data_IF_064017732619
#
_entry.id   IF_064017732619
#
_cell.length_a   1.000
_cell.length_b   1.000
_cell.length_c   1.000
_cell.angle_alpha   90.00
_cell.angle_beta   90.00
_cell.angle_gamma   90.00
#
_symmetry.space_group_name_H-M   'P 1'
#
loop_
_entity.id
_entity.type
_entity.pdbx_description
1 polymer ?
#
# COMPACT_ATOMS: atom_id res chain seq x y z
N UNK A 1 4.37 -13.14 16.01
CA UNK A 1 3.64 -13.63 14.87
C UNK A 1 2.55 -12.30 14.83
N UNK A 2 1.58 -12.05 16.30
CA UNK A 2 0.53 -10.21 15.68
C UNK A 2 1.51 -9.21 15.32
N UNK A 3 2.54 -9.02 15.73
CA UNK A 3 3.94 -8.16 15.27
C UNK A 3 4.17 -7.83 13.64
N UNK A 4 4.30 -9.09 13.55
CA UNK A 4 4.51 -9.59 11.65
C UNK A 4 3.56 -8.75 10.90
N UNK A 5 2.09 -9.09 11.45
CA UNK A 5 1.08 -8.53 10.03
C UNK A 5 0.65 -7.28 10.66
N UNK A 6 1.08 -7.10 12.08
CA UNK A 6 0.87 -4.97 12.26
C UNK A 6 1.89 -4.35 11.54
N UNK A 7 3.28 -4.59 11.76
CA UNK A 7 4.12 -4.05 11.16
C UNK A 7 4.18 -3.87 9.59
N UNK A 8 3.49 -5.05 8.99
CA UNK A 8 3.33 -5.30 7.55
C UNK A 8 2.47 -4.50 6.88
N UNK A 9 1.49 -4.32 7.20
CA UNK A 9 -0.08 -3.90 7.12
C UNK A 9 0.63 -1.93 7.21
N UNK A 10 0.79 -1.83 8.75
CA UNK A 10 1.41 -0.15 8.78
C UNK A 10 2.32 0.05 8.11
N UNK A 11 3.41 -0.36 7.37
CA UNK A 11 4.49 -0.12 6.18
C UNK A 11 3.35 -0.10 4.68
N UNK A 12 2.66 -1.12 4.60
CA UNK A 12 2.18 -1.13 3.54
C UNK A 12 1.24 0.17 3.10
N UNK A 13 0.40 0.79 4.26
CA UNK A 13 -0.57 1.50 4.53
C UNK A 13 0.01 2.92 4.57
N UNK A 14 0.97 2.68 5.13
CA UNK A 14 1.71 4.22 5.35
C UNK A 14 2.40 4.38 4.32
N UNK A 15 3.05 3.75 3.51
CA UNK A 15 3.59 4.02 2.02
C UNK A 15 2.76 4.38 1.29
N UNK A 16 1.57 3.70 0.84
CA UNK A 16 0.53 4.10 0.10
C UNK A 16 0.06 5.53 0.70
N UNK A 17 -0.20 6.11 1.98
CA UNK A 17 -0.58 7.34 2.42
C UNK A 17 -0.06 8.18 2.04
N UNK A 18 1.86 8.35 2.22
CA UNK A 18 3.14 9.04 1.96
C UNK A 18 3.34 9.48 0.32
N UNK A 19 3.06 8.24 -0.47
CA UNK A 19 2.27 8.35 -1.71
C UNK A 19 1.24 9.47 -2.21
N UNK A 20 0.09 9.21 -1.13
CA UNK A 20 -1.18 10.03 -1.69
C UNK A 20 -0.51 11.86 -1.26
N UNK A 21 0.06 11.88 0.16
CA UNK A 21 0.23 13.06 0.41
C UNK A 21 1.25 13.87 -0.48
N UNK A 22 2.15 13.35 -1.30
CA UNK A 22 3.07 13.58 -2.11
C UNK A 22 2.59 14.20 -3.54
N UNK A 23 1.55 13.15 -3.98
CA UNK A 23 0.82 13.31 -5.58
C UNK A 23 0.00 14.21 -4.92
N UNK A 24 -0.39 14.15 -4.12
CA UNK A 24 -1.64 15.77 -3.87
C UNK A 24 -1.06 17.08 -3.75
N UNK A 25 -0.07 17.06 -3.04
CA UNK A 25 0.92 18.18 -2.79
C UNK A 25 1.28 18.40 -4.68
N UNK A 26 1.63 17.74 -5.43
CA UNK A 26 1.75 18.47 -6.83
C UNK A 26 0.54 18.59 -7.39
N UNK A 27 -0.42 17.68 -7.72
CA UNK A 27 -1.39 18.51 -8.17
C UNK A 27 -2.24 20.09 -7.14
N UNK A 28 -1.43 20.17 -6.38
CA UNK A 28 -2.00 21.59 -5.72
C UNK A 28 -1.05 22.62 -6.26
N UNK A 29 0.12 22.20 -6.48
CA UNK A 29 1.19 22.89 -7.50
C UNK A 29 1.01 23.10 -8.73
N UNK A 30 -0.15 22.77 -8.94
CA UNK A 30 -0.80 22.31 -11.04
C UNK A 30 0.18 22.19 -11.17
N UNK A 31 1.64 20.99 -10.70
CA UNK A 31 2.95 20.40 -11.67
C UNK A 31 2.00 19.53 -12.28
N UNK A 32 0.54 18.78 -11.70
CA UNK A 32 0.01 17.19 -12.14
C UNK A 32 -1.44 17.67 -12.70
N UNK A 33 -2.03 17.69 -13.85
CA UNK A 33 -3.75 17.08 -13.88
C UNK A 33 -3.92 16.12 -13.00
N UNK A 34 -5.18 16.28 -12.19
CA UNK A 34 -5.96 15.12 -10.98
C UNK A 34 -6.41 14.17 -12.01
N UNK A 35 -6.46 13.65 -13.08
CA UNK A 35 -6.61 13.00 -14.07
C UNK A 35 -5.68 11.67 -14.48
N UNK A 36 -4.66 12.65 -14.14
CA UNK A 36 -2.78 11.94 -14.38
C UNK A 36 -2.20 11.76 -12.35
N UNK A 37 -2.75 12.46 -11.28
CA UNK A 37 -2.61 12.26 -10.60
C UNK A 37 -3.18 10.76 -9.67
N UNK A 38 -4.30 10.55 -10.31
CA UNK A 38 -5.12 9.76 -10.24
C UNK A 38 -4.18 8.59 -10.81
N UNK A 39 -4.41 8.66 -11.85
CA UNK A 39 -3.31 7.60 -12.36
C UNK A 39 -2.42 6.84 -12.24
N UNK A 40 -1.19 7.39 -11.95
CA UNK A 40 0.11 7.70 -10.80
C UNK A 40 -0.39 7.17 -9.83
N UNK A 41 -1.04 7.51 -9.02
CA UNK A 41 -1.36 7.25 -8.02
C UNK A 41 -2.09 5.42 -7.77
N UNK A 42 -2.72 5.20 -8.53
CA UNK A 42 -3.43 3.85 -8.94
C UNK A 42 -1.83 2.75 -9.31
N UNK A 43 -1.16 3.44 -10.16
CA UNK A 43 -0.13 2.52 -10.57
C UNK A 43 0.63 2.07 -9.20
N UNK A 44 1.27 3.44 -8.41
CA UNK A 44 1.98 3.30 -7.06
C UNK A 44 1.79 2.44 -6.17
N UNK A 45 -0.22 2.46 -5.35
CA UNK A 45 -0.84 1.61 -4.77
C UNK A 45 -0.17 0.09 -5.07
N UNK A 46 -0.33 -0.15 -6.60
CA UNK A 46 -0.18 -1.73 -7.00
C UNK A 46 0.99 -1.98 -6.83
N UNK A 47 2.05 -1.21 -6.97
CA UNK A 47 3.35 -1.35 -7.17
C UNK A 47 4.08 -1.83 -5.55
N UNK A 48 3.48 -0.55 -4.53
CA UNK A 48 3.52 -0.96 -3.20
C UNK A 48 2.93 -2.08 -2.89
N UNK A 49 1.93 -2.37 -3.38
CA UNK A 49 1.60 -3.82 -2.98
C UNK A 49 1.89 -5.36 -3.20
N UNK A 50 1.97 -4.64 -4.05
CA UNK A 50 3.21 -5.98 -4.56
C UNK A 50 4.80 -5.98 -3.84
N UNK A 51 5.12 -4.93 -3.92
CA UNK A 51 6.22 -4.84 -2.98
C UNK A 51 6.39 -5.89 -1.14
N UNK A 52 5.14 -4.95 -0.96
CA UNK A 52 4.78 -5.29 0.40
C UNK A 52 4.44 -6.43 0.66
N UNK A 53 3.71 -7.69 -0.34
CA UNK A 53 3.13 -8.53 -0.16
C UNK A 53 4.84 -9.58 -0.49
N UNK A 54 5.32 -9.06 -1.50
CA UNK A 54 7.00 -9.88 -1.49
C UNK A 54 7.48 -9.85 -0.57
N UNK A 55 7.54 -8.78 0.15
CA UNK A 55 8.82 -8.52 1.56
C UNK A 55 8.19 -9.26 2.47
N UNK A 56 6.89 -9.33 2.75
CA UNK A 56 6.11 -10.41 3.52
C UNK A 56 6.27 -12.00 3.37
N UNK A 57 6.49 -12.50 2.27
CA UNK A 57 6.85 -13.54 2.19
C UNK A 57 8.47 -13.84 2.23
N UNK A 58 8.99 -13.35 1.75
CA UNK A 58 10.64 -13.20 2.32
C UNK A 58 10.86 -12.92 3.45
N UNK A 59 10.11 -12.09 4.16
CA UNK A 59 10.67 -11.97 5.67
C UNK A 59 9.81 -13.10 6.26
N UNK A 60 8.53 -13.83 5.99
CA UNK A 60 8.20 -14.89 6.79
C UNK A 60 9.00 -16.45 6.25
N UNK A 61 9.52 -16.20 5.43
CA UNK A 61 10.45 -17.04 5.18
C UNK A 61 11.86 -17.07 5.76
N UNK A 62 12.22 -15.89 6.47
CA UNK A 62 13.51 -15.90 7.69
C UNK A 62 13.13 -15.50 8.74
N UNK A 63 12.35 -15.59 9.03
CA UNK A 63 11.34 -15.87 10.40
C UNK A 63 11.15 -17.21 10.38
N UNK A 64 11.33 -18.80 9.54
CA UNK A 64 10.74 -20.07 9.70
C UNK A 64 9.57 -20.16 9.70
N UNK A 65 8.49 -19.78 8.96
CA UNK A 65 7.07 -19.72 8.85
C UNK A 65 6.69 -21.08 7.69
N UNK A 66 7.75 -21.08 6.89
CA UNK A 66 7.83 -22.50 6.04
C UNK A 66 7.71 -23.46 6.72
N UNK A 67 8.23 -23.82 8.07
CA UNK A 67 8.46 -25.10 8.59
C UNK A 67 7.24 -25.88 8.96
N UNK A 68 6.13 -25.41 9.04
CA UNK A 68 4.55 -26.10 9.02
C UNK A 68 3.58 -25.55 8.20
N UNK A 69 2.94 -26.32 8.16
CA UNK A 69 1.27 -26.17 7.54
C UNK A 69 0.42 -24.97 7.67
N UNK A 70 0.83 -24.87 9.63
CA UNK A 70 -0.19 -23.56 10.03
C UNK A 70 0.35 -22.84 10.11
N UNK A 71 1.97 -22.48 9.72
CA UNK A 71 2.47 -21.31 9.46
C UNK A 71 2.79 -20.68 8.25
N UNK A 72 2.68 -21.65 7.38
CA UNK A 72 2.88 -21.56 5.51
C UNK A 72 1.25 -20.95 5.20
N UNK A 73 0.36 -21.25 5.98
CA UNK A 73 -1.26 -20.67 5.71
C UNK A 73 -1.37 -19.38 6.19
N UNK A 74 -0.62 -18.94 7.38
CA UNK A 74 -0.16 -17.70 8.23
C UNK A 74 0.33 -16.26 7.33
N UNK A 75 1.05 -16.93 6.68
CA UNK A 75 1.96 -16.54 5.47
C UNK A 75 1.41 -15.69 4.49
N UNK A 76 0.37 -16.65 3.90
CA UNK A 76 -0.53 -16.33 2.91
C UNK A 76 -1.36 -15.62 3.64
N UNK A 77 -1.94 -15.11 4.61
CA UNK A 77 -3.02 -14.20 5.31
C UNK A 77 -2.44 -13.31 5.73
N UNK A 78 -0.92 -12.73 5.65
CA UNK A 78 -0.56 -11.79 6.11
C UNK A 78 0.16 -11.23 4.10
N UNK A 79 0.06 -11.96 3.61
CA UNK A 79 0.51 -11.51 2.23
C UNK A 79 -1.34 -10.98 1.55
N UNK A 80 -2.00 -11.34 1.54
CA UNK A 80 -3.27 -11.34 1.71
C UNK A 80 -4.06 -10.00 2.34
N UNK A 81 -3.49 -9.50 3.28
CA UNK A 81 -4.34 -8.38 3.99
C UNK A 81 -2.88 -7.53 3.79
N UNK A 82 -1.98 -7.53 3.30
CA UNK A 82 -1.18 -5.88 2.65
C UNK A 82 -1.97 -6.13 1.80
N UNK A 83 -2.37 -6.71 0.47
CA UNK A 83 -2.96 -6.83 -1.05
C UNK A 83 -4.08 -5.83 -0.55
N UNK A 84 -5.08 -6.18 0.65
CA UNK A 84 -6.34 -6.02 1.12
C UNK A 84 -5.96 -4.64 1.17
N UNK A 85 -4.84 -4.04 2.39
CA UNK A 85 -4.61 -2.73 3.18
C UNK A 85 -3.95 -1.67 1.54
N UNK A 86 -3.37 -2.05 1.20
CA UNK A 86 -2.73 -1.11 -0.23
C UNK A 86 -3.92 -0.86 -1.21
N UNK A 87 -5.35 -1.81 -1.41
CA UNK A 87 -6.48 -1.49 -2.12
C UNK A 87 -6.97 -0.08 -1.28
N UNK A 88 -7.40 -0.85 -0.08
CA UNK A 88 -8.15 0.38 1.23
C UNK A 88 -7.32 1.72 0.53
N UNK A 89 -6.39 1.88 1.18
CA UNK A 89 -5.60 3.09 0.91
C UNK A 89 -5.72 3.68 -0.42
N UNK A 90 -5.48 2.51 -1.91
CA UNK A 90 -6.15 3.24 -2.73
C UNK A 90 -7.52 3.77 -2.97
N UNK A 91 -8.55 3.05 -2.86
CA UNK A 91 -9.79 3.53 -2.49
C UNK A 91 -9.77 5.00 -1.91
N UNK A 92 -9.22 4.66 -0.36
CA UNK A 92 -9.20 5.87 0.26
C UNK A 92 -8.48 7.46 -0.36
N UNK A 93 -7.55 7.31 -1.33
CA UNK A 93 -6.33 8.37 -1.65
C UNK A 93 -7.69 8.36 -3.49
N UNK A 94 -7.95 7.78 -3.98
CA UNK A 94 -9.06 8.44 -4.78
C UNK A 94 -10.08 9.14 -4.54
N UNK A 95 -10.92 9.10 -3.86
CA UNK A 95 -11.93 9.78 -2.54
C UNK A 95 -11.43 10.86 -2.56
N UNK A 96 -10.11 11.15 -1.59
CA UNK A 96 -9.78 11.78 -1.21
C UNK A 96 -9.07 13.44 -2.15
N UNK A 97 -8.61 12.57 -3.23
CA UNK A 97 -7.99 13.75 -4.38
C UNK A 97 -9.05 14.88 -4.80
N UNK A 98 -8.51 15.81 -5.02
CA UNK A 98 -8.83 17.19 -4.66
C UNK A 98 -8.23 18.02 -5.70
N UNK A 99 -8.87 18.65 -7.00
CA UNK A 99 -8.47 20.16 -7.20
C UNK A 99 -8.25 21.28 -6.31
N UNK A 100 -7.46 22.10 -6.12
CA UNK A 100 -7.10 23.04 -5.09
C UNK A 100 -8.40 24.49 -6.18
N UNK A 101 -8.98 24.93 -5.46
CA UNK A 101 -10.52 25.74 -5.80
C UNK A 101 -9.64 27.14 -6.10
N UNK A 102 -9.83 27.18 -7.53
CA UNK A 102 -9.29 28.41 -8.12
C UNK A 102 -10.12 29.64 -8.14
N UNK A 103 -9.65 30.44 -6.86
CA UNK A 103 -10.48 31.88 -6.60
C UNK A 103 -9.89 32.67 -7.45
#
# INVERSE_FOLDING_TARGET
>A
MLGFFIVGVMAAAGVCLAVYFWLQQKVVNETLSLDDGKGYYLIACIIIGFAAAAGAFVAGQMLGYDASDNTSTMMALAILLNVMASLLALIFGLVRFHEPEQF
#
